data_IF_746591694967
#
_entry.id   IF_746591694967
#
_cell.length_a   1.000
_cell.length_b   1.000
_cell.length_c   1.000
_cell.angle_alpha   90.00
_cell.angle_beta   90.00
_cell.angle_gamma   90.00
#
_symmetry.space_group_name_H-M   'P 1'
#
loop_
_entity.id
_entity.type
_entity.pdbx_description
1 polymer ?
#
# COMPACT_ATOMS: atom_id res chain seq x y z
N UNK A 1 -8.08 -1.55 -28.14
CA UNK A 1 -6.59 -0.58 -28.33
C UNK A 1 -6.40 0.39 -29.58
N UNK A 2 -7.01 -0.12 -30.54
CA UNK A 2 -6.82 0.73 -31.77
C UNK A 2 -7.30 1.93 -32.06
N UNK A 3 -8.69 1.76 -31.95
CA UNK A 3 -9.47 2.84 -32.09
C UNK A 3 -8.94 3.97 -31.07
N UNK A 4 -9.20 3.97 -29.91
CA UNK A 4 -8.60 5.28 -28.63
C UNK A 4 -7.51 5.78 -29.47
N UNK A 5 -6.11 5.11 -29.89
CA UNK A 5 -4.78 5.35 -30.15
C UNK A 5 -4.84 6.56 -31.61
N UNK A 6 -5.74 5.88 -32.42
CA UNK A 6 -6.12 6.58 -33.88
C UNK A 6 -6.77 8.19 -33.82
N UNK A 7 -7.34 7.83 -32.88
CA UNK A 7 -8.57 8.97 -32.74
C UNK A 7 -7.82 10.19 -31.95
N UNK A 8 -6.67 9.93 -31.28
CA UNK A 8 -5.85 10.66 -29.91
C UNK A 8 -7.06 11.44 -28.51
N UNK A 9 -7.66 10.54 -28.40
CA UNK A 9 -8.78 10.29 -27.16
C UNK A 9 -8.33 9.74 -26.14
N UNK A 10 -8.74 10.36 -25.58
CA UNK A 10 -8.14 9.67 -23.75
C UNK A 10 -9.64 8.86 -23.24
N UNK A 11 -9.64 7.58 -22.98
CA UNK A 11 -10.91 6.82 -22.37
C UNK A 11 -10.72 7.20 -21.00
N UNK A 12 -11.83 7.20 -20.47
CA UNK A 12 -11.63 6.66 -18.66
C UNK A 12 -12.99 5.91 -18.67
N UNK A 13 -12.22 4.88 -18.22
CA UNK A 13 -13.95 3.73 -17.58
C UNK A 13 -13.66 3.70 -15.96
N UNK A 14 -14.71 3.55 -15.45
CA UNK A 14 -15.41 3.78 -14.07
C UNK A 14 -15.83 2.00 -13.95
N UNK A 15 -15.75 1.76 -13.32
CA UNK A 15 -15.98 0.23 -13.33
C UNK A 15 -16.05 -0.69 -11.83
N UNK A 16 -16.79 -1.12 -11.28
CA UNK A 16 -16.24 -2.45 -9.77
C UNK A 16 -16.03 -3.58 -10.64
N UNK A 17 -16.05 -3.55 -11.75
CA UNK A 17 -15.98 -5.34 -12.24
C UNK A 17 -14.13 -5.50 -12.36
N UNK A 18 -13.38 -6.36 -12.02
CA UNK A 18 -12.63 -6.66 -11.75
C UNK A 18 -11.76 -7.13 -13.28
N UNK A 19 -12.84 -8.17 -13.69
CA UNK A 19 -12.62 -8.42 -15.22
C UNK A 19 -12.26 -7.25 -16.19
N UNK A 20 -12.76 -6.14 -16.17
CA UNK A 20 -12.68 -5.11 -17.06
C UNK A 20 -11.53 -4.38 -16.61
N UNK A 21 -10.83 -4.66 -15.25
CA UNK A 21 -9.63 -3.80 -14.65
C UNK A 21 -8.80 -4.59 -15.22
N UNK A 22 -8.62 -6.09 -15.64
CA UNK A 22 -7.33 -6.63 -16.42
C UNK A 22 -7.23 -6.41 -18.02
N UNK A 23 -8.08 -5.72 -18.40
CA UNK A 23 -7.92 -5.93 -19.68
C UNK A 23 -7.98 -4.34 -20.11
N UNK A 24 -7.32 -3.63 -19.70
CA UNK A 24 -6.40 -1.91 -19.59
C UNK A 24 -5.45 -2.06 -18.98
N UNK A 25 -4.29 -1.17 -19.89
CA UNK A 25 -3.39 -0.64 -19.29
C UNK A 25 -2.86 -0.48 -18.34
N UNK A 26 -3.61 0.66 -17.99
CA UNK A 26 -3.59 1.54 -16.48
C UNK A 26 -4.98 1.21 -15.67
N UNK A 27 -4.94 0.56 -14.28
CA UNK A 27 -5.86 0.94 -12.86
C UNK A 27 -5.32 1.84 -12.49
N UNK A 28 -6.58 2.42 -12.12
CA UNK A 28 -6.40 3.42 -10.73
C UNK A 28 -7.52 2.57 -9.96
N UNK A 29 -6.95 1.94 -8.33
CA UNK A 29 -7.73 1.80 -7.52
C UNK A 29 -8.74 2.74 -6.96
N UNK A 30 -9.33 3.36 -6.48
CA UNK A 30 -9.99 3.99 -5.48
C UNK A 30 -10.91 3.45 -4.55
N UNK A 31 -10.70 3.99 -3.31
CA UNK A 31 -10.75 3.58 -1.52
C UNK A 31 -11.31 4.64 -0.05
N UNK A 32 -12.86 5.34 -0.11
CA UNK A 32 -13.05 5.72 0.43
C UNK A 32 -12.58 7.27 0.10
N UNK A 33 -13.02 7.16 -1.09
CA UNK A 33 -12.73 8.75 -1.95
C UNK A 33 -11.34 8.83 -1.94
N UNK A 34 -10.54 8.34 -2.17
CA UNK A 34 -8.98 8.80 -2.33
C UNK A 34 -8.15 7.36 -3.45
N UNK A 35 -7.54 7.73 -4.31
CA UNK A 35 -6.79 6.77 -5.08
C UNK A 35 -5.73 5.88 -4.14
N UNK A 36 -5.89 5.00 -4.32
CA UNK A 36 -5.29 3.73 -3.33
C UNK A 36 -4.05 3.07 -3.84
N UNK A 37 -3.79 2.68 -5.41
CA UNK A 37 -2.99 1.80 -5.66
C UNK A 37 -3.41 2.02 -7.23
N UNK A 38 -2.29 2.13 -7.98
CA UNK A 38 -2.39 2.57 -9.51
C UNK A 38 -1.51 0.87 -10.38
N UNK A 39 -2.12 0.01 -10.96
CA UNK A 39 -1.55 -0.81 -11.50
C UNK A 39 -1.36 -0.64 -13.20
N UNK A 40 -0.46 -0.45 -13.54
CA UNK A 40 0.39 -0.59 -14.58
C UNK A 40 0.61 -1.67 -15.43
N UNK A 41 0.40 -1.95 -16.72
CA UNK A 41 0.30 -3.54 -17.42
C UNK A 41 1.35 -3.06 -18.41
N UNK A 42 2.32 -3.38 -19.02
CA UNK A 42 3.00 -3.62 -20.43
C UNK A 42 3.36 -5.28 -20.86
N UNK A 43 3.37 -5.22 -22.21
CA UNK A 43 2.91 -6.31 -22.80
C UNK A 43 5.20 -6.05 -23.30
N UNK A 44 6.06 -6.81 -22.18
CA UNK A 44 7.56 -7.11 -22.98
C UNK A 44 7.41 -8.24 -23.81
N UNK A 45 8.68 -8.28 -24.60
CA UNK A 45 9.09 -9.07 -25.89
C UNK A 45 10.02 -9.80 -25.11
N UNK A 46 9.65 -11.23 -24.48
CA UNK A 46 11.32 -12.30 -23.89
C UNK A 46 11.54 -13.52 -25.49
N UNK A 47 12.55 -14.04 -24.69
CA UNK A 47 12.91 -14.83 -25.56
C UNK A 47 11.84 -16.12 -25.98
N UNK A 48 10.71 -16.35 -25.26
CA UNK A 48 9.59 -17.28 -25.28
C UNK A 48 8.26 -16.57 -26.02
N UNK A 49 8.12 -15.39 -26.56
CA UNK A 49 7.08 -14.86 -27.03
C UNK A 49 7.11 -13.11 -25.86
N UNK A 50 5.49 -12.84 -26.33
CA UNK A 50 4.89 -11.55 -25.06
C UNK A 50 4.38 -12.18 -23.94
N UNK A 51 4.81 -11.41 -23.05
CA UNK A 51 4.82 -11.44 -21.89
C UNK A 51 4.19 -10.34 -20.95
N UNK A 52 2.51 -10.86 -20.44
CA UNK A 52 2.48 -9.37 -20.13
C UNK A 52 2.51 -9.32 -18.33
N UNK A 53 3.51 -7.82 -18.28
CA UNK A 53 4.01 -7.73 -16.51
C UNK A 53 2.68 -6.55 -15.83
N UNK A 54 2.49 -7.08 -14.91
CA UNK A 54 2.03 -6.27 -14.58
C UNK A 54 2.51 -5.63 -13.07
N UNK A 55 2.83 -4.34 -12.82
CA UNK A 55 3.67 -3.90 -11.81
C UNK A 55 2.38 -3.04 -10.75
N UNK A 56 2.21 -3.36 -9.43
CA UNK A 56 1.38 -2.75 -8.76
C UNK A 56 2.11 -1.98 -8.06
N UNK A 57 1.61 -0.44 -7.94
CA UNK A 57 2.21 0.46 -6.98
C UNK A 57 1.13 1.31 -5.60
N UNK A 58 1.50 1.47 -5.16
CA UNK A 58 0.58 2.00 -3.81
C UNK A 58 0.95 3.66 -3.84
N UNK A 59 -0.14 4.45 -4.19
CA UNK A 59 -0.07 6.16 -4.18
C UNK A 59 0.24 6.73 -2.69
N UNK A 60 1.41 7.97 -3.23
CA UNK A 60 1.36 8.85 -1.27
C UNK A 60 0.13 9.66 -2.06
N UNK A 61 -0.19 10.36 -0.81
CA UNK A 61 -1.24 11.57 -0.92
C UNK A 61 -0.07 12.16 -0.43
N UNK A 62 -0.38 13.72 -0.71
CA UNK A 62 0.24 15.05 -0.54
C UNK A 62 0.82 15.06 1.16
N UNK A 63 0.17 14.25 2.09
CA UNK A 63 -0.04 14.52 3.56
C UNK A 63 1.27 13.40 3.56
N UNK A 64 1.43 12.36 2.72
CA UNK A 64 2.32 11.43 2.88
C UNK A 64 1.45 10.36 3.50
N UNK A 65 0.53 9.89 3.14
CA UNK A 65 -0.28 8.49 3.56
C UNK A 65 -0.59 7.99 2.64
N UNK A 66 -0.28 6.25 2.35
CA UNK A 66 -0.73 5.52 1.67
C UNK A 66 -1.68 4.79 1.98
N UNK A 67 -2.22 3.99 1.64
CA UNK A 67 -3.32 2.63 2.12
C UNK A 67 -2.57 1.41 1.72
N UNK A 68 -2.12 0.24 2.47
CA UNK A 68 -1.03 -0.41 2.27
C UNK A 68 -2.44 -1.76 2.04
N UNK A 69 -2.06 -2.38 0.88
CA UNK A 69 -3.01 -3.77 0.53
C UNK A 69 -3.38 -4.64 1.55
N UNK A 70 -4.26 -5.07 1.35
CA UNK A 70 -5.49 -6.08 2.38
C UNK A 70 -4.64 -7.01 2.75
N UNK A 71 -3.84 -7.80 1.84
CA UNK A 71 -3.42 -8.71 1.73
C UNK A 71 -2.26 -8.99 2.89
N UNK A 72 -1.83 -7.66 2.41
CA UNK A 72 -0.53 -7.28 3.34
C UNK A 72 -0.72 -7.12 4.93
N UNK A 73 -1.69 -6.49 5.10
CA UNK A 73 -1.98 -6.43 6.16
C UNK A 73 -2.71 -7.48 6.83
N UNK A 74 -3.12 -8.36 6.28
CA UNK A 74 -3.28 -9.71 6.86
C UNK A 74 -2.66 -10.62 7.08
N UNK A 75 -1.48 -10.70 6.14
CA UNK A 75 -0.91 -12.00 6.16
C UNK A 75 0.38 -11.15 7.64
N UNK A 76 0.64 -9.92 7.58
CA UNK A 76 1.68 -9.31 8.41
C UNK A 76 0.78 -8.59 9.81
N UNK A 77 -0.42 -9.40 10.26
CA UNK A 77 -1.05 -9.29 11.17
C UNK A 77 -1.08 -7.72 12.02
N UNK A 78 -1.20 -6.53 11.11
CA UNK A 78 -1.30 -5.25 11.45
C UNK A 78 -2.56 -4.69 12.02
N UNK A 79 -2.64 -4.76 13.27
CA UNK A 79 -3.76 -4.41 13.92
C UNK A 79 -3.93 -2.94 15.10
N UNK A 80 -4.46 -1.53 14.68
CA UNK A 80 -4.37 -0.71 15.42
C UNK A 80 -2.97 0.20 15.25
N UNK A 81 -1.93 -0.36 15.61
CA UNK A 81 -1.06 0.24 15.76
C UNK A 81 0.50 -0.55 15.10
N UNK A 82 1.14 0.53 14.72
CA UNK A 82 2.24 -0.31 13.73
C UNK A 82 3.55 0.58 14.37
N UNK A 83 4.72 -0.60 14.53
CA UNK A 83 5.49 0.20 14.30
C UNK A 83 6.52 0.86 12.90
N UNK A 84 7.17 1.66 13.05
CA UNK A 84 7.72 2.38 11.57
C UNK A 84 9.03 2.67 12.19
N UNK A 85 9.83 1.60 10.78
CA UNK A 85 11.60 2.15 11.35
C UNK A 85 12.05 2.43 9.79
N UNK A 86 12.70 3.55 10.08
CA UNK A 86 13.78 4.15 8.29
C UNK A 86 14.62 3.39 8.65
N UNK A 87 14.81 2.62 7.33
CA UNK A 87 16.27 2.41 6.80
C UNK A 87 16.55 2.90 5.85
N UNK A 88 17.42 2.85 5.20
CA UNK A 88 18.38 3.30 4.42
C UNK A 88 17.51 3.22 3.28
N UNK A 89 16.78 2.32 2.32
CA UNK A 89 16.09 2.09 1.50
C UNK A 89 14.90 2.05 1.62
N UNK A 90 14.31 1.97 2.61
CA UNK A 90 12.50 1.26 2.57
C UNK A 90 12.01 1.99 4.05
N UNK A 91 10.87 2.11 4.49
CA UNK A 91 10.45 1.88 5.77
C UNK A 91 9.78 0.42 6.32
N UNK A 92 10.46 0.13 7.45
CA UNK A 92 10.09 -1.20 7.75
C UNK A 92 8.52 -0.66 8.63
N UNK A 93 7.70 -1.42 8.28
CA UNK A 93 6.20 -1.87 9.41
C UNK A 93 5.68 -3.10 9.94
N UNK A 94 5.92 -3.31 11.32
CA UNK A 94 5.81 -3.99 12.36
C UNK A 94 4.52 -4.04 13.07
N UNK A 95 3.55 -5.30 12.98
CA UNK A 95 2.91 -4.62 14.55
C UNK A 95 3.15 -4.50 15.57
N UNK A 96 2.32 -4.02 16.44
CA UNK A 96 2.49 -3.50 18.31
C UNK A 96 2.16 -4.66 18.66
N UNK A 97 2.73 -5.95 18.76
CA UNK A 97 3.00 -7.27 19.56
C UNK A 97 3.04 -6.46 21.21
N UNK A 98 3.25 -5.32 21.71
CA UNK A 98 2.40 -5.33 23.17
C UNK A 98 3.96 -5.73 23.45
N UNK A 99 5.20 -5.20 23.59
CA UNK A 99 6.00 -5.74 24.32
C UNK A 99 5.94 -5.17 25.48
N UNK A 100 6.42 -5.81 26.72
CA UNK A 100 6.07 -5.54 28.18
C UNK A 100 6.24 -4.26 28.60
N UNK A 101 4.90 -3.50 28.99
CA UNK A 101 4.79 -2.10 29.37
C UNK A 101 5.49 -2.46 30.24
N UNK A 102 6.87 -1.35 30.39
CA UNK A 102 7.50 -1.05 32.07
C UNK A 102 6.90 -1.20 32.50
N UNK A 103 7.01 -1.57 34.04
CA UNK A 103 6.23 -1.65 35.04
C UNK A 103 6.66 -0.50 35.97
N UNK A 104 5.76 0.96 35.76
CA UNK A 104 5.94 2.05 36.54
C UNK A 104 7.56 1.72 37.63
N UNK A 105 8.38 2.30 37.20
CA UNK A 105 9.48 2.35 38.26
C UNK A 105 8.98 2.49 39.70
N UNK A 106 9.64 1.89 41.05
CA UNK A 106 9.24 1.68 42.30
C UNK A 106 9.05 3.44 42.80
N UNK A 107 7.93 3.53 43.79
CA UNK A 107 7.68 4.60 44.05
C UNK A 107 8.44 5.43 45.12
N UNK A 108 9.36 6.36 44.72
CA UNK A 108 9.38 7.45 45.47
C UNK A 108 8.76 7.58 46.62
N UNK A 109 9.09 7.27 47.65
CA UNK A 109 8.11 8.21 48.60
C UNK A 109 7.47 7.00 49.70
N UNK A 110 8.35 7.15 50.96
CA UNK A 110 8.32 7.47 52.20
C UNK A 110 9.86 7.92 53.55
N UNK A 111 9.82 9.08 53.58
CA UNK A 111 9.56 10.06 54.52
C UNK A 111 10.51 9.15 55.63
N UNK A 112 11.09 10.63 56.45
CA UNK A 112 11.72 10.90 57.64
C UNK A 112 11.06 9.74 58.74
N UNK A 113 12.19 9.27 59.66
CA UNK A 113 12.46 10.14 61.24
C UNK A 113 11.55 9.60 62.47
N UNK A 114 12.73 9.84 63.75
CA UNK A 114 13.75 10.45 64.09
C UNK A 114 14.54 9.00 64.67
#
# INVERSE_FOLDING_TARGET
RTANRELEVTVVVVTHDPLVSEQVDRTVGIRDGRVSTEVLRRTELTERGHEVVAEEYAVLDRAGRMQLPRDFVTTLELERRVRLALEPDHIGVWPDRGGPTAVDGPADGQSGTP
#
